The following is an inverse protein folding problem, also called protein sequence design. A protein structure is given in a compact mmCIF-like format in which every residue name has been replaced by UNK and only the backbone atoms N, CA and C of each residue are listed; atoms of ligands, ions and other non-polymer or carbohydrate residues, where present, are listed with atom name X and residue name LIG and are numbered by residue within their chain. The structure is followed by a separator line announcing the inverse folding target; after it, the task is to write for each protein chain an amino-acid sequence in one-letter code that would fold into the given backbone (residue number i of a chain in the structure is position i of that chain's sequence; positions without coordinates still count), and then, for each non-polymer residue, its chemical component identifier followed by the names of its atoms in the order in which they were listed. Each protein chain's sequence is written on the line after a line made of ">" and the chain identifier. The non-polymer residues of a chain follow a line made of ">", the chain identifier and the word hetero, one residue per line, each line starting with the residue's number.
data_IF_189012877686
#
_entry.id   IF_189012877686
#
_cell.length_a   1.000
_cell.length_b   1.000
_cell.length_c   1.000
_cell.angle_alpha   90.00
_cell.angle_beta   90.00
_cell.angle_gamma   90.00
#
_symmetry.space_group_name_H-M   'P 1'
#
loop_
_entity.id
_entity.type
_entity.pdbx_description
1 polymer ?
#
# COMPACT_ATOMS: atom_id res chain seq x y z
N UNK A 1 -9.38 -23.08 -10.49
CA UNK A 1 -10.17 -21.57 -11.61
C UNK A 1 -10.11 -20.43 -10.86
N UNK A 2 -9.16 -19.80 -11.12
CA UNK A 2 -9.42 -18.27 -10.83
C UNK A 2 -10.33 -17.31 -11.58
N UNK A 3 -11.68 -17.73 -11.26
CA UNK A 3 -12.84 -16.30 -11.06
C UNK A 3 -12.67 -15.33 -11.19
N UNK A 4 -12.46 -14.44 -12.01
CA UNK A 4 -12.15 -13.06 -11.92
C UNK A 4 -13.35 -12.24 -11.34
N UNK A 5 -12.86 -12.14 -10.09
CA UNK A 5 -14.34 -11.36 -9.08
C UNK A 5 -14.90 -9.64 -9.99
N UNK A 6 -15.90 -10.21 -10.11
CA UNK A 6 -16.46 -8.66 -11.21
C UNK A 6 -16.66 -7.75 -10.01
N UNK A 7 -16.35 -5.89 -10.11
CA UNK A 7 -16.32 -5.13 -9.13
C UNK A 7 -17.46 -4.42 -8.76
N UNK A 8 -18.65 -4.38 -9.98
CA UNK A 8 -19.92 -4.35 -9.69
C UNK A 8 -20.45 -5.48 -8.66
N UNK A 9 -20.43 -6.70 -9.27
CA UNK A 9 -20.90 -7.76 -8.24
C UNK A 9 -20.48 -7.68 -6.99
N UNK A 10 -18.99 -7.53 -6.58
CA UNK A 10 -18.26 -7.19 -5.38
C UNK A 10 -18.95 -5.92 -4.54
N UNK A 11 -19.31 -4.70 -5.53
CA UNK A 11 -20.02 -3.84 -4.57
C UNK A 11 -21.44 -4.24 -4.48
N UNK A 12 -22.59 -4.55 -5.12
CA UNK A 12 -23.96 -5.04 -4.87
C UNK A 12 -23.65 -6.02 -3.84
N UNK A 13 -22.77 -6.99 -3.32
CA UNK A 13 -22.65 -8.05 -2.71
C UNK A 13 -22.39 -7.04 -1.31
N UNK A 14 -21.79 -6.06 -1.16
CA UNK A 14 -21.13 -5.07 0.02
C UNK A 14 -22.52 -4.35 0.17
N UNK A 15 -23.47 -3.99 -0.93
CA UNK A 15 -24.82 -3.10 -0.38
C UNK A 15 -25.76 -4.15 0.17
N UNK A 16 -25.86 -4.97 -0.36
CA UNK A 16 -26.85 -5.67 0.34
C UNK A 16 -25.81 -6.86 1.74
N UNK A 17 -24.56 -6.73 2.40
CA UNK A 17 -24.44 -6.90 3.91
C UNK A 17 -24.61 -5.52 4.48
N UNK A 18 -24.19 -4.29 3.52
CA UNK A 18 -24.56 -3.06 4.77
C UNK A 18 -26.20 -3.38 4.73
N UNK A 19 -27.13 -3.55 3.93
CA UNK A 19 -28.82 -3.50 4.16
C UNK A 19 -28.60 -4.53 5.20
N UNK A 20 -27.79 -5.65 5.67
CA UNK A 20 -27.99 -6.17 6.95
C UNK A 20 -27.64 -5.69 8.33
N UNK A 21 -27.20 -5.18 8.25
CA UNK A 21 -26.63 -3.99 9.57
C UNK A 21 -27.39 -2.42 9.56
N UNK A 22 -28.83 -2.45 9.11
CA UNK A 22 -29.57 -1.27 9.10
C UNK A 22 -28.68 -0.01 8.12
N UNK A 23 -27.82 -0.08 7.49
CA UNK A 23 -26.73 0.76 6.68
C UNK A 23 -27.77 0.76 5.39
N UNK A 24 -28.44 1.30 5.09
CA UNK A 24 -29.07 1.60 3.20
C UNK A 24 -28.55 2.95 2.83
N UNK A 25 -27.48 2.68 2.01
CA UNK A 25 -26.52 2.86 0.89
C UNK A 25 -27.02 3.22 -0.62
N UNK A 26 -27.01 4.13 -1.19
CA UNK A 26 -27.85 3.78 -3.11
C UNK A 26 -26.44 2.55 -3.74
N UNK A 27 -26.80 2.30 -4.72
CA UNK A 27 -25.77 1.16 -5.63
C UNK A 27 -24.86 2.25 -5.95
N UNK A 28 -24.19 3.13 -5.23
CA UNK A 28 -22.62 3.81 -5.99
C UNK A 28 -21.49 3.35 -4.91
N UNK A 29 -20.39 3.26 -5.82
CA UNK A 29 -19.35 2.52 -5.39
C UNK A 29 -18.76 3.61 -4.16
N UNK A 30 -18.48 4.71 -4.04
CA UNK A 30 -18.29 5.68 -3.28
C UNK A 30 -19.06 5.88 -2.53
N UNK A 31 -20.57 5.93 -2.29
CA UNK A 31 -20.98 5.68 -1.31
C UNK A 31 -21.08 4.58 -0.48
N UNK A 32 -21.15 3.60 -0.80
CA UNK A 32 -20.80 2.28 -0.28
C UNK A 32 -19.51 2.16 0.49
N UNK A 33 -18.40 2.45 -0.39
CA UNK A 33 -17.16 2.90 0.34
C UNK A 33 -17.18 3.85 1.53
N UNK A 34 -17.70 4.57 1.60
CA UNK A 34 -17.66 5.46 2.64
C UNK A 34 -18.45 4.66 3.74
N UNK A 35 -19.57 4.50 3.64
CA UNK A 35 -20.39 3.47 4.45
C UNK A 35 -19.85 2.50 5.20
N UNK A 36 -19.01 1.90 4.34
CA UNK A 36 -18.40 0.64 5.12
C UNK A 36 -16.90 1.55 6.08
N UNK A 37 -16.49 2.54 5.52
CA UNK A 37 -15.19 3.27 6.36
C UNK A 37 -16.26 3.35 7.91
N UNK A 38 -17.68 3.64 8.26
CA UNK A 38 -18.30 4.05 8.56
C UNK A 38 -18.21 3.20 9.78
N UNK A 39 -18.01 1.68 9.75
CA UNK A 39 -18.15 0.88 10.37
C UNK A 39 -17.50 -0.11 10.92
N UNK A 40 -17.10 -0.64 12.38
CA UNK A 40 -16.61 -0.31 13.37
C UNK A 40 -15.52 -2.01 12.56
N UNK A 41 -14.69 -2.09 13.36
CA UNK A 41 -13.34 -3.20 12.82
C UNK A 41 -14.32 -4.60 13.22
N UNK A 42 -14.47 -4.81 14.02
CA UNK A 42 -15.30 -6.42 14.76
C UNK A 42 -16.74 -6.50 13.63
N UNK A 43 -17.33 -5.36 13.23
CA UNK A 43 -18.70 -5.65 11.98
C UNK A 43 -18.17 -5.86 10.54
N UNK A 44 -17.00 -5.15 10.25
CA UNK A 44 -16.58 -5.39 9.15
C UNK A 44 -15.95 -7.04 8.45
N UNK A 45 -15.27 -7.38 10.04
CA UNK A 45 -14.94 -8.86 9.85
C UNK A 45 -16.13 -9.77 9.72
N UNK A 46 -17.47 -9.44 10.42
CA UNK A 46 -18.75 -9.80 9.85
C UNK A 46 -18.84 -9.80 8.19
N UNK A 47 -18.52 -8.53 7.90
CA UNK A 47 -19.00 -8.33 6.03
C UNK A 47 -18.30 -9.21 5.07
N UNK A 48 -16.94 -9.53 5.69
CA UNK A 48 -16.37 -10.12 4.42
C UNK A 48 -16.70 -11.59 4.47
N UNK A 49 -17.22 -12.38 5.70
CA UNK A 49 -17.94 -13.60 5.45
C UNK A 49 -19.32 -13.98 4.65
N UNK A 50 -20.05 -12.73 4.84
CA UNK A 50 -21.15 -12.68 3.96
C UNK A 50 -20.94 -12.30 2.75
N UNK A 51 -19.85 -10.87 2.58
CA UNK A 51 -19.44 -11.32 0.88
C UNK A 51 -19.39 -12.55 0.38
N UNK A 52 -18.66 -13.27 1.31
CA UNK A 52 -17.82 -14.47 0.12
C UNK A 52 -19.30 -15.69 0.25
N UNK A 53 -19.97 -15.62 1.10
CA UNK A 53 -21.11 -16.64 1.39
C UNK A 53 -21.77 -16.00 -0.44
N UNK A 54 -22.52 -14.48 -0.49
CA UNK A 54 -22.83 -13.91 -0.98
C UNK A 54 -22.66 -14.36 -2.76
N UNK A 55 -20.86 -13.96 -3.31
CA UNK A 55 -19.98 -14.21 -3.65
C UNK A 55 -19.52 -15.57 -4.70
N UNK A 56 -20.31 -16.95 -3.28
CA UNK A 56 -19.40 -18.51 -3.24
C UNK A 56 -17.89 -18.55 -3.07
N UNK A 57 -17.32 -17.62 -2.75
CA UNK A 57 -15.94 -17.36 -2.66
C UNK A 57 -15.47 -17.64 -1.15
N UNK A 58 -14.28 -17.92 -1.08
CA UNK A 58 -13.33 -18.01 0.09
C UNK A 58 -13.66 -16.45 0.67
N UNK A 59 -13.38 -16.75 2.06
CA UNK A 59 -13.68 -15.36 3.08
C UNK A 59 -12.29 -14.48 2.88
N UNK A 60 -11.10 -15.33 2.69
CA UNK A 60 -10.54 -14.79 2.81
C UNK A 60 -9.53 -14.03 1.42
N UNK A 61 -10.39 -14.52 -0.11
CA UNK A 61 -10.33 -14.24 -1.40
C UNK A 61 -11.28 -12.78 -1.28
N UNK A 62 -12.42 -12.79 -0.61
CA UNK A 62 -13.30 -11.25 -0.71
C UNK A 62 -12.39 -10.26 0.18
N UNK A 63 -11.34 -10.77 1.43
CA UNK A 63 -10.84 -9.80 1.67
C UNK A 63 -9.93 -9.25 1.16
N UNK A 64 -9.11 -9.91 0.21
CA UNK A 64 -7.87 -9.69 0.07
C UNK A 64 -8.19 -9.44 -1.21
N UNK A 65 -9.86 -9.08 -2.22
CA UNK A 65 -10.29 -9.10 -3.51
C UNK A 65 -10.36 -7.05 -2.55
N UNK A 66 -11.44 -7.05 -1.18
CA UNK A 66 -11.14 -5.63 -0.81
C UNK A 66 -10.17 -4.63 -0.84
N UNK A 67 -9.10 -5.44 0.16
CA UNK A 67 -8.09 -4.36 0.36
C UNK A 67 -6.93 -4.17 -0.92
N UNK A 68 -6.98 -5.35 -1.85
CA UNK A 68 -5.69 -4.93 -3.46
C UNK A 68 -6.38 -4.60 -4.05
N UNK A 69 -8.06 -4.51 -4.94
CA UNK A 69 -8.18 -4.18 -5.82
C UNK A 69 -9.64 -3.47 -5.44
N UNK A 70 -10.56 -3.73 -5.03
CA UNK A 70 -11.46 -2.80 -4.82
C UNK A 70 -11.69 -1.19 -4.06
N UNK A 71 -11.06 -1.59 -2.64
CA UNK A 71 -10.98 -0.20 -1.99
C UNK A 71 -9.66 0.84 -2.68
N UNK A 72 -8.43 0.09 -3.29
CA UNK A 72 -7.64 0.90 -3.82
C UNK A 72 -7.94 1.77 -5.20
N UNK A 73 -9.49 1.52 -5.54
CA UNK A 73 -9.78 2.50 -6.50
C UNK A 73 -10.57 3.99 -6.26
N UNK A 74 -10.30 4.12 -4.74
CA UNK A 74 -10.98 5.15 -4.16
C UNK A 74 -9.44 5.98 -3.60
N UNK A 75 -8.68 5.74 -3.50
CA UNK A 75 -7.28 6.20 -3.43
C UNK A 75 -6.43 6.71 -4.65
N UNK A 76 -5.56 7.67 -4.48
CA UNK A 76 -4.67 8.32 -5.21
C UNK A 76 -3.70 7.28 -5.73
N UNK A 77 -3.07 6.97 -6.74
CA UNK A 77 -2.44 6.47 -7.34
C UNK A 77 -0.76 6.65 -6.79
N UNK A 78 -0.28 6.22 -5.79
CA UNK A 78 1.03 6.74 -5.14
C UNK A 78 2.21 6.22 -5.71
N UNK A 79 2.17 5.29 -7.21
CA UNK A 79 3.71 4.89 -7.97
C UNK A 79 3.97 6.66 -8.27
N UNK A 80 3.17 7.55 -9.11
CA UNK A 80 3.88 8.96 -9.43
C UNK A 80 4.66 9.39 -8.86
N UNK A 81 4.15 9.53 -7.09
CA UNK A 81 4.92 10.08 -5.79
C UNK A 81 5.61 9.26 -5.28
N UNK A 82 6.46 8.14 -5.57
CA UNK A 82 7.14 7.48 -5.43
C UNK A 82 8.63 8.22 -5.20
N UNK A 83 9.06 8.70 -6.51
CA UNK A 83 10.66 9.86 -6.69
C UNK A 83 10.44 11.05 -5.41
N UNK A 84 9.69 11.36 -5.35
CA UNK A 84 9.59 12.60 -4.19
C UNK A 84 9.40 12.04 -3.01
N UNK A 85 8.48 11.05 -2.49
CA UNK A 85 8.63 10.97 -1.20
C UNK A 85 10.27 9.68 -0.72
N UNK A 86 11.04 9.60 -1.99
CA UNK A 86 12.36 9.03 -1.64
C UNK A 86 13.17 10.58 -1.56
N UNK A 87 13.42 11.04 -1.88
CA UNK A 87 13.64 12.66 -1.34
C UNK A 87 12.95 13.08 -0.34
N UNK A 88 12.21 13.31 -0.08
CA UNK A 88 11.42 13.12 1.39
C UNK A 88 12.39 12.48 2.42
N UNK A 89 12.19 11.56 1.85
CA UNK A 89 13.22 10.27 2.79
C UNK A 89 14.84 10.84 3.00
N UNK A 90 15.04 11.01 2.20
CA UNK A 90 16.74 10.84 1.92
C UNK A 90 17.06 12.41 2.57
N UNK A 91 16.01 13.59 2.71
CA UNK A 91 16.03 15.09 2.82
C UNK A 91 16.19 14.83 4.82
N UNK A 92 15.64 13.43 5.07
CA UNK A 92 15.37 13.26 6.11
C UNK A 92 15.55 12.06 7.14
N UNK A 93 16.12 11.63 7.11
CA UNK A 93 17.05 10.50 7.62
C UNK A 93 16.48 9.71 8.78
N UNK A 94 16.34 10.89 10.02
CA UNK A 94 16.34 10.51 11.38
C UNK A 94 14.91 10.74 11.31
N UNK A 95 13.97 11.23 10.75
CA UNK A 95 12.86 11.26 10.82
C UNK A 95 11.89 10.03 11.15
N UNK A 96 11.45 9.78 12.22
CA UNK A 96 10.34 8.48 12.47
C UNK A 96 9.29 7.98 11.17
N UNK A 97 9.19 6.92 10.71
CA UNK A 97 7.96 6.52 9.91
C UNK A 97 6.67 7.39 10.23
N UNK A 98 6.35 7.34 10.99
CA UNK A 98 5.26 7.63 11.47
C UNK A 98 5.09 9.28 11.17
N UNK A 99 6.03 10.32 11.38
CA UNK A 99 5.67 11.61 10.55
C UNK A 99 6.03 11.89 9.60
N UNK A 100 6.77 10.74 9.09
CA UNK A 100 7.15 11.04 7.71
C UNK A 100 6.40 10.78 6.54
N UNK A 101 5.10 9.72 6.99
CA UNK A 101 3.63 9.16 6.69
C UNK A 101 2.72 11.22 6.66
N UNK A 102 2.85 11.28 7.91
CA UNK A 102 1.90 12.57 7.81
C UNK A 102 2.28 13.77 7.28
N UNK A 103 3.31 13.94 7.55
CA UNK A 103 4.48 14.96 6.82
C UNK A 103 4.16 14.96 5.24
N UNK A 104 4.44 13.88 4.45
CA UNK A 104 3.81 13.63 3.46
C UNK A 104 2.38 13.89 2.72
N UNK A 105 1.30 13.18 3.80
CA UNK A 105 -0.21 13.42 3.73
C UNK A 105 -0.39 14.92 3.69
N UNK A 106 0.72 16.35 4.42
CA UNK A 106 -0.05 17.29 4.69
C UNK A 106 0.31 17.85 3.47
N UNK A 107 1.52 17.51 2.58
CA UNK A 107 2.19 18.23 1.55
C UNK A 107 1.64 17.85 0.33
N UNK A 108 -0.11 17.29 0.56
CA UNK A 108 -0.49 16.82 -1.07
C UNK A 108 -2.12 16.62 -0.12
N UNK A 109 -2.55 17.75 0.84
CA UNK A 109 -3.77 17.69 1.18
C UNK A 109 -5.20 17.65 0.16
N UNK A 110 -4.76 17.67 -1.19
CA UNK A 110 -5.98 17.59 -2.27
C UNK A 110 -5.89 16.08 -2.83
N UNK A 111 -4.75 15.25 -2.39
CA UNK A 111 -4.69 13.83 -2.67
C UNK A 111 -5.08 12.68 -1.14
N UNK A 112 -5.91 12.41 -1.77
CA UNK A 112 -6.80 10.78 -0.42
C UNK A 112 -5.54 9.51 -0.90
N UNK A 113 -4.59 9.74 -0.17
CA UNK A 113 -3.55 8.33 -0.18
C UNK A 113 -4.12 7.78 0.85
N UNK A 114 -3.89 6.05 0.51
CA UNK A 114 -4.27 5.07 1.46
C UNK A 114 -3.31 4.97 2.72
N UNK A 115 -3.62 5.33 3.81
CA UNK A 115 -2.15 5.06 5.28
C UNK A 115 -1.65 4.36 5.17
N UNK A 116 -2.11 3.08 5.19
CA UNK A 116 -1.17 2.02 4.79
C UNK A 116 -0.57 1.46 3.69
N UNK A 117 -0.46 2.08 2.25
CA UNK A 117 -0.24 1.97 1.50
C UNK A 117 1.19 2.93 1.38
N UNK A 118 0.43 4.10 2.07
CA UNK A 118 1.80 4.65 1.95
C UNK A 118 3.21 4.94 3.01
N UNK A 119 2.61 4.01 4.37
CA UNK A 119 3.04 3.38 5.79
C UNK A 119 3.92 2.47 4.89
N UNK A 120 4.20 1.85 4.20
CA UNK A 120 4.49 0.44 3.39
C UNK A 120 5.94 1.03 2.23
N UNK A 121 5.14 2.07 1.96
CA UNK A 121 6.15 2.57 0.71
C UNK A 121 7.26 3.61 1.46
N UNK A 122 6.97 4.11 2.20
CA UNK A 122 7.76 5.29 3.63
C UNK A 122 8.66 3.92 4.10
N UNK A 123 8.41 3.15 4.63
CA UNK A 123 9.08 1.75 5.40
C UNK A 123 10.20 1.03 4.50
N UNK A 124 9.99 0.91 2.71
CA UNK A 124 10.58 0.13 1.65
C UNK A 124 11.83 1.06 1.84
N UNK A 125 11.40 2.23 1.17
CA UNK A 125 12.34 3.32 0.51
C UNK A 125 13.19 3.94 1.90
N UNK A 126 12.76 3.98 3.43
CA UNK A 126 13.51 3.62 4.49
C UNK A 126 14.69 2.89 4.78
N UNK A 127 14.10 1.94 4.43
CA UNK A 127 15.43 0.66 4.65
C UNK A 127 16.04 0.67 3.41
N UNK A 128 15.81 0.69 2.21
CA UNK A 128 16.53 0.95 0.87
C UNK A 128 17.64 1.99 1.34
N UNK A 129 17.75 3.03 1.71
CA UNK A 129 18.24 4.03 1.91
C UNK A 129 19.29 4.31 3.13
N UNK A 130 18.96 3.43 4.07
CA UNK A 130 19.80 3.23 5.05
C UNK A 130 20.77 1.83 4.74
N UNK A 131 20.06 0.56 3.83
CA UNK A 131 21.09 0.05 3.41
C UNK A 131 21.60 0.45 2.15
N UNK A 132 21.84 1.41 1.19
CA UNK A 132 22.36 2.33 0.78
C UNK A 132 23.79 3.23 1.51
N UNK A 133 23.61 3.57 2.35
CA UNK A 133 24.39 4.00 3.11
C UNK A 133 25.58 3.12 4.13
N UNK A 134 25.01 1.70 4.45
CA UNK A 134 26.10 0.72 4.95
C UNK A 134 26.73 0.37 4.02
N UNK A 135 26.13 0.09 2.57
CA UNK A 135 26.76 -0.53 1.21
C UNK A 135 28.09 0.38 0.48
N UNK A 136 27.68 1.42 1.44
CA UNK A 136 29.09 2.45 1.10
C UNK A 136 30.30 1.49 1.28
N UNK A 137 30.45 -0.12 1.24
CA UNK A 137 31.80 -0.84 0.96
C UNK A 137 32.83 0.16 -0.34
N UNK A 138 34.11 -0.23 0.38
CA UNK A 138 35.38 0.34 -0.47
C UNK A 138 35.10 -0.17 -2.13
N UNK A 139 34.42 0.84 -2.47
CA UNK A 139 34.79 1.45 -4.38
C UNK A 139 36.33 1.32 -4.35
N UNK A 140 37.08 0.27 -4.67
CA UNK A 140 38.54 0.28 -5.40
C UNK A 140 38.19 0.60 -6.78
N UNK A 141 38.80 2.03 -7.03
CA UNK A 141 38.60 2.17 -8.59
C UNK A 141 39.24 0.77 -9.27
N UNK A 142 38.95 0.54 -10.32
CA UNK A 142 39.55 -0.63 -10.79
C UNK A 142 41.43 -0.56 -11.34
N UNK A 143 41.45 0.76 -11.37
CA UNK A 143 42.76 1.39 -11.73
C UNK A 143 43.70 1.42 -10.10
N UNK A 144 43.30 1.22 -9.19
CA UNK A 144 43.76 1.11 -8.04
C UNK A 144 43.87 -0.69 -7.75
N UNK A 145 43.24 -1.40 -8.48
CA UNK A 145 43.49 -3.12 -8.16
C UNK A 145 45.09 -3.19 -8.96
N UNK A 146 45.96 -3.35 -7.90
CA UNK A 146 47.34 -3.81 -8.25
C UNK A 146 47.09 -5.20 -9.41
N UNK A 147 47.38 -5.66 -10.25
CA UNK A 147 47.09 -7.10 -11.19
C UNK A 147 48.28 -7.58 -10.21
N UNK A 148 47.88 -8.80 -9.75
CA UNK A 148 49.35 -9.69 -8.77
C UNK A 148 50.20 -10.04 -10.25
N UNK A 149 50.11 -10.25 -11.05
CA UNK A 149 51.29 -10.55 -12.68
C UNK A 149 52.23 -9.48 -12.23
N UNK A 150 51.76 -8.28 -11.73
CA UNK A 150 52.82 -7.23 -11.67
C UNK A 150 54.02 -6.90 -10.53
N UNK A 151 53.16 -7.97 -9.47
CA UNK A 151 54.23 -8.17 -8.23
C UNK A 151 55.58 -8.78 -8.16
N UNK A 152 55.44 -10.02 -9.37
CA UNK A 152 56.01 -11.23 -9.04
C UNK A 152 57.52 -10.95 -10.09
N UNK A 153 57.36 -9.90 -10.58
CA UNK A 153 58.97 -9.76 -11.52
C UNK A 153 59.61 -8.76 -10.77
N UNK A 154 60.41 -8.46 -9.79
CA UNK A 154 61.59 -8.34 -8.89
C UNK A 154 62.49 -9.25 -8.53
#
# INVERSE_FOLDING_TARGET
>A
MNSRIDSFLFADAIQQCLHYYNIHVENDAIKIYNALQSININEKQGIWRNVATILQIEHSAAHNYYHNTWSTQFYTNIKPYRPIIKKIILNNPDVEQKELVQHIMNLYPDQKFSKHNLQQVVYIQKQRALNHKNNIGFSIPIQMCIRYQDAIQQ
#
